data_IF_593762687683
#
_entry.id   IF_593762687683
#
_cell.length_a   1.000
_cell.length_b   1.000
_cell.length_c   1.000
_cell.angle_alpha   90.00
_cell.angle_beta   90.00
_cell.angle_gamma   90.00
#
_symmetry.space_group_name_H-M   'P 1'
#
loop_
_entity.id
_entity.type
_entity.pdbx_description
1 polymer ?
#
# COMPACT_ATOMS: atom_id res chain seq x y z
N UNK A 1 40.42 33.77 49.77
CA UNK A 1 38.66 33.27 50.72
C UNK A 1 38.23 33.17 48.64
N UNK A 2 38.26 31.18 48.59
CA UNK A 2 36.36 30.71 48.41
C UNK A 2 35.42 31.40 47.79
N UNK A 3 34.91 30.50 47.39
CA UNK A 3 35.30 28.91 46.19
C UNK A 3 33.44 29.05 45.74
N UNK A 4 33.74 27.92 45.10
CA UNK A 4 32.28 27.78 44.27
C UNK A 4 32.10 27.88 42.86
N UNK A 5 31.66 27.39 41.93
CA UNK A 5 31.48 26.69 41.28
C UNK A 5 30.64 25.75 40.95
N UNK A 6 30.19 26.14 39.10
CA UNK A 6 29.04 25.27 38.77
C UNK A 6 29.97 24.72 37.31
N UNK A 7 30.42 23.92 37.14
CA UNK A 7 31.00 22.81 36.30
C UNK A 7 29.33 22.20 35.48
N UNK A 8 29.50 22.90 34.02
CA UNK A 8 28.56 22.15 33.32
C UNK A 8 29.02 20.89 33.03
N UNK A 9 27.75 19.45 32.85
CA UNK A 9 28.16 18.37 32.85
C UNK A 9 27.84 17.77 31.60
N UNK A 10 28.95 17.17 30.76
CA UNK A 10 28.89 16.30 29.69
C UNK A 10 27.61 15.98 28.68
N UNK A 11 27.43 15.44 27.92
CA UNK A 11 26.73 14.90 26.89
C UNK A 11 27.24 13.37 27.14
N UNK A 12 26.50 12.21 27.32
CA UNK A 12 27.09 11.09 27.42
C UNK A 12 26.55 10.14 28.58
N UNK A 13 24.75 9.92 28.70
CA UNK A 13 23.87 8.87 28.99
C UNK A 13 22.60 8.68 28.29
N UNK A 14 22.36 8.34 26.66
CA UNK A 14 20.88 8.16 26.49
C UNK A 14 20.74 6.49 25.67
N UNK A 15 21.87 5.78 25.85
CA UNK A 15 21.89 4.23 24.90
C UNK A 15 21.68 3.29 25.48
N UNK A 16 21.29 3.28 27.22
CA UNK A 16 21.44 2.10 27.91
C UNK A 16 20.20 1.79 28.56
N UNK A 17 18.88 2.85 28.20
CA UNK A 17 17.78 2.48 28.84
C UNK A 17 17.17 1.83 27.68
N UNK A 18 17.37 2.19 26.97
CA UNK A 18 15.82 1.03 25.58
C UNK A 18 16.18 -0.11 25.22
N UNK A 19 17.30 -0.55 25.71
CA UNK A 19 17.40 -1.90 26.29
C UNK A 19 17.31 -2.47 27.03
N UNK A 20 16.47 -2.27 27.88
CA UNK A 20 15.75 -3.21 29.48
C UNK A 20 14.18 -3.32 29.22
N UNK A 21 13.50 -2.84 27.86
CA UNK A 21 11.84 -3.05 27.63
C UNK A 21 11.70 -4.31 27.24
N UNK A 22 12.57 -4.90 26.37
CA UNK A 22 12.70 -5.96 25.21
C UNK A 22 13.20 -7.71 26.11
N UNK A 23 13.39 -6.88 27.17
CA UNK A 23 14.06 -8.92 28.00
C UNK A 23 12.65 -9.52 29.27
N UNK A 24 11.64 -8.72 29.14
CA UNK A 24 10.51 -9.18 30.47
C UNK A 24 9.65 -9.40 29.77
N UNK A 25 9.52 -10.04 28.20
CA UNK A 25 7.82 -10.99 27.89
C UNK A 25 8.12 -12.54 27.33
N UNK A 26 9.66 -13.38 27.88
CA UNK A 26 9.67 -14.66 28.13
C UNK A 26 9.70 -15.29 29.66
N UNK A 27 8.80 -15.60 30.22
CA UNK A 27 9.30 -16.34 31.22
C UNK A 27 7.12 -16.41 32.31
N UNK A 28 6.47 -16.97 31.69
CA UNK A 28 5.07 -17.46 32.95
C UNK A 28 4.41 -18.65 32.28
N UNK A 29 5.20 -19.77 32.62
CA UNK A 29 4.55 -21.23 32.29
C UNK A 29 3.67 -21.35 33.83
N UNK A 30 2.35 -21.06 33.62
CA UNK A 30 1.74 -21.97 35.24
C UNK A 30 1.26 -22.64 35.05
N UNK A 31 1.88 -23.83 35.27
CA UNK A 31 1.19 -24.86 35.20
C UNK A 31 -0.29 -25.35 36.40
N UNK A 32 -1.36 -25.93 35.49
CA UNK A 32 -2.28 -26.03 36.05
C UNK A 32 -3.25 -27.00 35.10
N UNK A 33 -2.32 -28.27 36.10
CA UNK A 33 -4.02 -29.49 36.49
C UNK A 33 -4.92 -29.43 35.73
N UNK A 34 -4.72 -30.52 34.58
CA UNK A 34 -5.89 -31.48 33.62
C UNK A 34 -7.05 -31.66 34.63
N UNK A 35 -8.18 -31.35 34.02
CA UNK A 35 -9.61 -32.11 33.97
C UNK A 35 -10.09 -31.32 32.99
N UNK A 36 -10.86 -31.63 31.38
CA UNK A 36 -11.78 -31.41 30.76
C UNK A 36 -11.13 -31.55 29.07
N UNK A 37 -10.65 -32.67 29.21
CA UNK A 37 -10.52 -33.61 27.73
C UNK A 37 -11.74 -33.06 26.86
N UNK A 38 -12.17 -33.13 25.65
CA UNK A 38 -13.11 -33.46 24.59
C UNK A 38 -13.42 -32.24 24.01
N UNK A 39 -13.46 -30.76 24.08
CA UNK A 39 -14.03 -29.77 23.55
C UNK A 39 -12.90 -28.75 23.35
N UNK A 40 -11.76 -28.48 23.05
CA UNK A 40 -10.83 -28.14 22.73
C UNK A 40 -9.91 -28.31 21.58
N UNK A 41 -10.01 -29.58 20.86
CA UNK A 41 -9.45 -30.02 20.13
C UNK A 41 -10.62 -30.02 18.52
N UNK A 42 -11.67 -29.90 18.82
CA UNK A 42 -12.39 -29.67 17.77
C UNK A 42 -12.41 -27.92 17.24
N UNK A 43 -12.72 -27.31 18.37
CA UNK A 43 -12.64 -25.60 17.59
C UNK A 43 -11.29 -25.55 16.66
N UNK A 44 -9.84 -25.62 17.45
CA UNK A 44 -8.84 -25.82 16.32
C UNK A 44 -9.12 -26.54 15.07
N UNK A 45 -9.58 -27.27 14.66
CA UNK A 45 -9.39 -28.26 13.32
C UNK A 45 -10.59 -27.30 12.62
N UNK A 46 -11.83 -27.01 13.32
CA UNK A 46 -12.55 -26.07 12.28
C UNK A 46 -12.26 -24.63 12.15
N UNK A 47 -11.66 -24.07 13.02
CA UNK A 47 -11.05 -23.20 12.64
C UNK A 47 -9.77 -23.29 11.36
N UNK A 48 -9.22 -24.51 11.50
CA UNK A 48 -8.12 -24.24 10.43
C UNK A 48 -8.83 -24.68 9.11
N UNK A 49 -9.59 -25.57 8.48
CA UNK A 49 -10.66 -26.29 7.91
C UNK A 49 -11.37 -24.82 7.17
N UNK A 50 -11.65 -23.85 7.84
CA UNK A 50 -13.00 -22.98 7.47
C UNK A 50 -11.49 -21.79 6.77
N UNK A 51 -9.88 -21.66 7.48
CA UNK A 51 -8.96 -20.98 6.78
C UNK A 51 -8.20 -21.08 5.62
N UNK A 52 -8.35 -22.72 5.58
CA UNK A 52 -7.62 -23.01 3.83
C UNK A 52 -8.53 -23.53 3.03
N UNK A 53 -10.17 -23.34 3.56
CA UNK A 53 -11.33 -23.05 2.54
C UNK A 53 -11.77 -21.48 1.96
N UNK A 54 -11.02 -20.60 3.25
CA UNK A 54 -11.29 -19.09 2.28
C UNK A 54 -9.96 -18.79 1.66
N UNK A 55 -8.48 -19.25 1.96
CA UNK A 55 -7.63 -19.02 1.36
C UNK A 55 -7.61 -19.86 0.16
N UNK A 56 -8.32 -20.74 -0.59
CA UNK A 56 -8.70 -21.32 -1.63
C UNK A 56 -9.40 -20.47 -2.43
N UNK A 57 -10.47 -20.28 -1.54
CA UNK A 57 -11.63 -19.06 -2.55
C UNK A 57 -10.80 -17.85 -2.97
N UNK A 58 -10.13 -17.57 -2.10
CA UNK A 58 -9.19 -16.24 -2.89
C UNK A 58 -7.95 -16.93 -3.73
N UNK A 59 -7.74 -17.49 -3.61
CA UNK A 59 -6.67 -18.07 -4.89
C UNK A 59 -7.17 -18.32 -6.33
N UNK A 60 -8.40 -18.93 -6.31
CA UNK A 60 -9.52 -19.32 -7.39
C UNK A 60 -10.06 -18.07 -7.94
N UNK A 61 -10.34 -17.30 -7.58
CA UNK A 61 -10.70 -15.55 -7.89
C UNK A 61 -9.74 -14.69 -8.47
N UNK A 62 -8.84 -15.27 -7.92
CA UNK A 62 -7.20 -13.89 -8.36
C UNK A 62 -6.55 -14.85 -9.66
N UNK A 63 -6.68 -16.34 -9.56
CA UNK A 63 -6.38 -16.54 -10.82
C UNK A 63 -7.68 -16.33 -12.06
N UNK A 64 -8.73 -16.90 -11.65
CA UNK A 64 -9.82 -17.02 -12.97
C UNK A 64 -10.33 -15.68 -13.30
N UNK A 65 -10.62 -14.92 -12.05
CA UNK A 65 -11.05 -13.29 -12.31
C UNK A 65 -10.40 -12.58 -12.24
N UNK A 66 -9.20 -12.36 -11.84
CA UNK A 66 -7.84 -11.56 -11.69
C UNK A 66 -8.41 -10.36 -10.87
N UNK A 67 -9.26 -11.06 -9.48
CA UNK A 67 -10.05 -10.16 -8.58
C UNK A 67 -9.43 -10.60 -7.55
N UNK A 68 -9.34 -9.69 -6.37
CA UNK A 68 -9.07 -9.89 -4.50
C UNK A 68 -10.15 -9.22 -3.73
N UNK A 69 -10.70 -9.94 -3.25
CA UNK A 69 -11.43 -8.95 -2.47
C UNK A 69 -10.87 -8.52 -0.91
N UNK A 70 -10.90 -7.57 -0.01
CA UNK A 70 -9.84 -7.50 0.85
C UNK A 70 -11.14 -6.58 2.34
N UNK A 71 -12.09 -7.55 3.09
CA UNK A 71 -12.96 -7.04 3.86
C UNK A 71 -12.28 -6.27 5.24
N UNK A 72 -12.49 -5.30 5.75
CA UNK A 72 -12.21 -4.40 7.07
C UNK A 72 -12.97 -5.29 7.66
N UNK A 73 -12.75 -5.50 9.14
CA UNK A 73 -13.74 -5.30 10.02
C UNK A 73 -14.21 -4.39 10.62
N UNK A 74 -14.21 -3.06 9.93
CA UNK A 74 -14.74 -1.56 10.68
C UNK A 74 -14.33 -0.25 9.62
N UNK A 75 -14.37 0.85 10.06
CA UNK A 75 -14.20 1.91 8.92
C UNK A 75 -12.83 2.18 9.23
N UNK A 76 -11.97 2.87 7.75
CA UNK A 76 -11.26 3.34 7.42
C UNK A 76 -11.19 4.65 7.28
N UNK A 77 -9.57 5.60 7.79
CA UNK A 77 -9.87 6.83 7.10
C UNK A 77 -9.15 7.31 5.79
N UNK A 78 -10.05 8.45 5.43
CA UNK A 78 -9.34 8.43 3.99
C UNK A 78 -7.87 8.85 4.05
N UNK A 79 -6.68 9.47 5.16
CA UNK A 79 -5.36 8.73 4.95
C UNK A 79 -5.20 7.86 4.91
N UNK A 80 -5.71 6.81 5.49
CA UNK A 80 -5.53 5.41 5.78
C UNK A 80 -5.77 4.98 4.06
N UNK A 81 -6.93 5.23 3.56
CA UNK A 81 -7.15 5.00 1.93
C UNK A 81 -6.04 5.62 0.95
N UNK A 82 -5.47 6.45 1.34
CA UNK A 82 -4.04 7.36 0.44
C UNK A 82 -2.85 6.34 0.56
N UNK A 83 -2.79 5.85 1.57
CA UNK A 83 -1.30 5.03 2.51
C UNK A 83 -1.69 3.38 1.41
N UNK A 84 -2.93 3.45 1.55
CA UNK A 84 -3.17 1.65 1.26
C UNK A 84 -2.93 1.92 -0.46
N UNK A 85 -3.30 3.63 -1.06
CA UNK A 85 -3.17 3.15 -2.85
C UNK A 85 -1.35 3.15 -3.09
N UNK A 86 -0.66 4.16 -2.04
CA UNK A 86 0.83 4.84 -1.97
C UNK A 86 1.55 2.89 -1.94
N UNK A 87 1.30 2.39 -1.06
CA UNK A 87 2.10 1.08 -0.43
C UNK A 87 1.97 -0.08 -1.43
N UNK A 88 0.20 -0.29 -2.44
CA UNK A 88 0.25 -0.87 -2.68
C UNK A 88 0.38 -0.16 -4.64
N UNK A 89 1.13 0.94 -4.82
CA UNK A 89 1.78 1.11 -6.00
C UNK A 89 3.37 1.09 -5.54
N UNK A 90 3.66 0.94 -4.88
CA UNK A 90 5.36 0.26 -4.82
C UNK A 90 5.44 -0.82 -4.11
N UNK A 91 4.54 -1.68 -4.05
CA UNK A 91 4.70 -3.00 -3.88
C UNK A 91 4.25 -3.73 -5.33
N UNK A 92 3.44 -3.11 -6.12
CA UNK A 92 3.12 -3.33 -7.80
C UNK A 92 4.87 -3.19 -8.47
N UNK A 93 5.27 -1.76 -8.37
CA UNK A 93 6.22 -1.44 -9.36
C UNK A 93 7.46 -2.42 -8.72
N UNK A 94 7.46 -2.98 -7.81
CA UNK A 94 8.60 -4.35 -7.41
C UNK A 94 8.41 -5.07 -7.61
N UNK A 95 7.35 -5.45 -7.29
CA UNK A 95 6.88 -7.38 -8.04
C UNK A 95 7.11 -7.24 -9.78
N UNK A 96 6.35 -6.06 -10.08
CA UNK A 96 6.04 -5.79 -11.57
C UNK A 96 7.72 -5.48 -12.01
N UNK A 97 9.10 -5.91 -11.31
CA UNK A 97 10.23 -5.15 -11.05
C UNK A 97 10.90 -4.22 -12.06
N UNK A 98 9.69 -3.18 -12.03
CA UNK A 98 10.15 -1.83 -11.95
C UNK A 98 11.08 -0.91 -11.44
N UNK A 99 11.48 -1.49 -10.07
CA UNK A 99 12.31 -1.27 -9.43
C UNK A 99 13.55 -2.36 -9.21
N UNK A 100 14.94 -2.24 -8.90
CA UNK A 100 15.61 -3.47 -8.27
C UNK A 100 15.22 -3.69 -6.96
N UNK A 101 14.57 -3.06 -6.11
CA UNK A 101 15.08 -3.23 -4.68
C UNK A 101 12.98 -2.55 -4.40
N UNK A 102 13.28 -3.09 -3.13
CA UNK A 102 12.35 -2.02 -2.66
C UNK A 102 11.82 -0.49 -2.42
N UNK A 103 10.78 0.25 -2.27
CA UNK A 103 10.95 2.07 -2.26
C UNK A 103 12.22 2.24 -1.51
N UNK A 104 11.49 1.30 0.20
CA UNK A 104 12.40 1.93 0.81
C UNK A 104 13.76 1.92 1.23
N UNK A 105 13.93 0.74 0.44
CA UNK A 105 16.10 0.71 0.41
C UNK A 105 16.20 1.32 -0.65
N UNK A 106 15.33 1.85 -1.95
CA UNK A 106 16.17 2.35 -2.91
C UNK A 106 16.01 3.98 -2.30
N UNK A 107 15.47 4.63 -1.50
CA UNK A 107 15.38 6.00 -0.70
C UNK A 107 16.75 5.43 0.55
N UNK A 108 16.72 4.54 1.33
CA UNK A 108 18.43 4.28 2.62
C UNK A 108 19.19 4.16 0.75
N UNK A 109 19.49 3.58 0.13
CA UNK A 109 20.96 4.00 -0.65
C UNK A 109 20.82 5.33 -1.51
N UNK A 110 19.78 5.67 -1.45
CA UNK A 110 20.36 6.57 -2.27
C UNK A 110 20.92 7.84 -1.12
N UNK A 111 20.23 8.06 -0.39
CA UNK A 111 20.95 8.90 0.96
C UNK A 111 22.13 8.41 1.94
N UNK A 112 22.65 7.41 1.37
CA UNK A 112 23.76 6.95 1.44
C UNK A 112 24.74 7.11 0.79
N UNK A 113 24.34 6.59 -0.81
CA UNK A 113 25.83 7.20 -1.44
C UNK A 113 25.50 9.11 -1.40
N UNK A 114 24.41 9.88 -1.26
CA UNK A 114 24.58 11.02 -1.51
C UNK A 114 25.65 11.67 0.08
N UNK A 115 25.91 10.85 1.24
CA UNK A 115 26.91 11.40 1.76
C UNK A 115 28.06 10.19 2.09
N UNK A 116 28.41 9.81 0.79
CA UNK A 116 29.54 9.26 0.14
C UNK A 116 30.23 9.64 -1.04
N UNK A 117 31.00 11.14 -0.59
CA UNK A 117 31.37 11.37 -1.53
C UNK A 117 32.34 10.91 -2.95
N UNK A 118 32.46 9.91 -2.77
CA UNK A 118 33.07 8.85 -3.74
C UNK A 118 31.98 8.06 -5.10
N UNK A 119 32.17 8.49 -6.10
CA UNK A 119 31.15 7.58 -7.39
C UNK A 119 32.22 7.89 -8.19
N UNK A 120 32.20 6.22 -8.51
CA UNK A 120 32.66 5.52 -9.79
C UNK A 120 32.18 6.10 -11.20
N UNK A 121 32.47 6.35 -12.41
CA UNK A 121 31.81 7.57 -13.25
C UNK A 121 31.10 6.30 -14.12
N UNK A 122 31.36 4.89 -14.29
CA UNK A 122 30.30 3.81 -14.86
C UNK A 122 29.39 3.90 -14.28
N UNK A 123 29.10 4.01 -12.75
CA UNK A 123 27.70 3.90 -11.93
C UNK A 123 26.92 5.09 -11.97
N UNK A 124 27.30 6.05 -12.86
CA UNK A 124 26.60 7.17 -12.78
C UNK A 124 25.48 7.36 -13.88
N UNK A 125 25.12 6.49 -15.03
CA UNK A 125 23.89 6.76 -15.72
C UNK A 125 22.90 6.30 -15.00
N UNK A 126 23.26 4.63 -14.61
CA UNK A 126 22.03 4.16 -14.00
C UNK A 126 21.51 4.57 -12.48
N UNK A 127 22.42 5.49 -11.89
CA UNK A 127 22.51 5.87 -10.70
C UNK A 127 21.26 7.38 -10.90
N UNK A 128 21.46 7.81 -12.31
CA UNK A 128 20.86 9.21 -12.41
C UNK A 128 19.32 8.57 -13.17
N UNK A 129 19.35 7.55 -13.41
CA UNK A 129 17.78 6.68 -13.89
C UNK A 129 16.89 6.73 -12.89
N UNK A 130 17.99 5.91 -11.95
CA UNK A 130 17.05 5.40 -10.08
C UNK A 130 16.78 7.03 -9.17
N UNK A 131 18.09 8.13 -9.44
CA UNK A 131 17.10 9.03 -9.15
C UNK A 131 16.25 9.76 -9.79
N UNK A 132 15.83 9.99 -11.06
CA UNK A 132 14.94 10.56 -11.57
C UNK A 132 13.57 9.22 -11.42
N UNK A 133 13.82 8.28 -11.56
CA UNK A 133 12.38 7.61 -10.89
C UNK A 133 11.90 7.37 -10.05
N UNK A 134 12.96 7.77 -8.95
CA UNK A 134 12.47 8.23 -7.24
C UNK A 134 11.62 9.22 -7.08
N UNK A 135 12.25 10.47 -8.10
CA UNK A 135 11.52 11.61 -7.92
C UNK A 135 10.21 12.08 -8.48
N UNK A 136 10.31 11.27 -9.63
CA UNK A 136 8.89 10.43 -10.41
C UNK A 136 7.94 9.73 -9.36
N UNK A 137 8.48 9.00 -8.68
CA UNK A 137 7.46 8.50 -7.77
C UNK A 137 7.22 8.76 -6.45
N UNK A 138 7.78 9.57 -6.21
CA UNK A 138 7.97 10.74 -4.32
C UNK A 138 7.08 11.78 -5.32
N UNK A 139 7.37 12.50 -6.22
CA UNK A 139 6.03 13.49 -6.84
C UNK A 139 4.71 12.98 -7.29
N UNK A 140 4.43 12.00 -7.64
CA UNK A 140 3.33 10.95 -7.46
C UNK A 140 2.54 10.57 -6.30
N UNK A 141 3.27 10.59 -5.83
CA UNK A 141 2.86 9.64 -3.92
C UNK A 141 2.57 11.14 -3.38
N UNK A 142 3.07 11.85 -3.47
CA UNK A 142 2.97 13.55 -2.88
C UNK A 142 1.70 14.02 -3.17
N UNK A 143 1.45 14.24 -4.56
CA UNK A 143 0.17 14.56 -5.33
C UNK A 143 -0.99 13.75 -5.31
N UNK A 144 -1.12 11.99 -4.65
CA UNK A 144 -1.96 11.86 -4.32
C UNK A 144 -2.13 11.96 -2.89
N UNK A 145 -1.59 12.13 -1.81
CA UNK A 145 -1.63 12.76 -1.12
C UNK A 145 -2.59 13.54 -0.80
N UNK A 146 -2.08 14.75 -1.61
CA UNK A 146 -2.62 16.24 -1.99
C UNK A 146 -4.42 16.05 -2.63
N UNK A 147 -4.61 15.06 -3.52
CA UNK A 147 -5.29 14.71 -3.74
C UNK A 147 -6.67 13.86 -2.91
N UNK A 148 -6.24 13.25 -1.78
CA UNK A 148 -6.54 12.39 -1.40
C UNK A 148 -7.33 13.20 -0.28
N UNK A 149 -6.55 14.49 0.37
CA UNK A 149 -7.03 15.37 0.85
C UNK A 149 -7.83 16.18 0.52
N UNK A 150 -8.42 16.64 -0.96
CA UNK A 150 -9.36 18.07 -1.59
C UNK A 150 -10.45 16.76 -1.59
N UNK A 151 -10.52 15.05 -2.57
CA UNK A 151 -11.82 14.51 -2.56
C UNK A 151 -11.15 12.87 -1.97
N UNK A 152 -12.58 12.54 -1.74
CA UNK A 152 -12.81 11.02 -2.03
C UNK A 152 -12.22 10.57 -2.90
N UNK A 153 -11.70 9.24 -2.97
CA UNK A 153 -11.53 8.64 -4.24
C UNK A 153 -11.59 7.06 -4.11
N UNK A 154 -12.45 6.84 -4.98
CA UNK A 154 -13.36 5.76 -5.14
C UNK A 154 -12.23 4.64 -5.79
N UNK A 155 -11.66 5.25 -6.82
CA UNK A 155 -11.15 4.05 -7.70
C UNK A 155 -9.38 4.70 -7.69
N UNK A 156 -8.63 3.81 -8.07
CA UNK A 156 -7.24 3.69 -8.49
C UNK A 156 -7.19 3.09 -9.66
N UNK A 157 -6.51 3.48 -10.99
CA UNK A 157 -5.82 2.91 -12.07
C UNK A 157 -4.22 2.41 -11.87
N UNK A 158 -3.79 2.08 -12.32
CA UNK A 158 -2.14 1.85 -12.43
C UNK A 158 -2.50 0.96 -14.06
N UNK A 159 -1.72 1.91 -15.29
CA UNK A 159 -1.45 1.51 -16.20
C UNK A 159 0.23 1.64 -16.61
N UNK A 160 0.34 0.13 -16.89
CA UNK A 160 1.87 -0.15 -16.91
C UNK A 160 1.98 -0.76 -18.60
N UNK A 161 2.84 0.37 -19.48
CA UNK A 161 2.75 -0.16 -21.01
C UNK A 161 2.10 0.76 -21.64
N UNK A 162 2.39 0.17 -23.11
CA UNK A 162 1.29 0.57 -24.02
C UNK A 162 0.86 2.12 -23.97
N UNK A 163 -0.95 1.96 -24.44
CA UNK A 163 -1.32 3.01 -24.03
C UNK A 163 -2.24 3.29 -23.42
N UNK A 164 -3.02 4.81 -22.90
CA UNK A 164 -4.43 4.58 -22.16
C UNK A 164 -5.61 4.07 -22.61
N UNK A 165 -5.52 3.99 -23.96
CA UNK A 165 -6.56 2.68 -24.33
C UNK A 165 -6.55 1.15 -24.90
N UNK A 166 -5.18 0.80 -24.49
CA UNK A 166 -4.73 -0.44 -24.60
C UNK A 166 -3.53 -1.10 -23.80
N UNK A 167 -3.58 -0.67 -22.19
CA UNK A 167 -1.99 -0.96 -21.70
C UNK A 167 -1.78 -2.29 -21.80
N UNK A 168 -0.11 -2.52 -21.69
CA UNK A 168 -0.15 -3.90 -21.41
C UNK A 168 -0.29 -4.67 -20.16
N UNK A 169 -0.47 -3.59 -19.24
CA UNK A 169 -1.02 -4.42 -17.91
C UNK A 169 -1.99 -3.39 -17.06
N UNK A 170 -2.92 -3.48 -16.61
CA UNK A 170 -3.97 -3.06 -15.79
C UNK A 170 -4.32 -3.36 -14.79
N UNK A 171 -4.05 -2.88 -13.39
CA UNK A 171 -4.44 -2.94 -12.21
C UNK A 171 -5.47 -1.43 -11.56
N UNK A 172 -6.25 -2.39 -10.81
CA UNK A 172 -7.55 -1.37 -10.28
C UNK A 172 -7.65 -1.70 -8.74
N UNK A 173 -7.52 -0.32 -7.99
CA UNK A 173 -7.78 -0.32 -6.92
C UNK A 173 -9.20 0.04 -6.39
N UNK A 174 -10.41 -0.98 -6.10
CA UNK A 174 -11.86 -0.49 -6.16
C UNK A 174 -11.93 -0.27 -4.36
N UNK A 175 -12.04 1.04 -4.13
CA UNK A 175 -12.53 1.83 -2.68
C UNK A 175 -13.79 2.14 -2.10
N UNK A 176 -14.98 2.17 -3.54
CA UNK A 176 -16.20 2.15 -3.39
C UNK A 176 -17.29 1.74 -2.43
N UNK A 177 -16.49 0.67 -1.62
CA UNK A 177 -17.00 -0.08 -0.58
C UNK A 177 -16.85 0.34 0.65
N UNK A 178 -15.71 1.06 0.35
CA UNK A 178 -15.04 1.40 2.11
C UNK A 178 -15.71 2.26 2.78
N UNK A 179 -16.48 1.88 3.99
CA UNK A 179 -16.71 2.76 5.30
C UNK A 179 -15.32 3.80 5.49
N UNK A 180 -15.79 5.37 4.96
CA UNK A 180 -14.45 6.25 5.79
C UNK A 180 -15.35 6.88 6.66
N UNK A 181 -14.84 6.78 7.98
CA UNK A 181 -15.25 7.61 8.88
C UNK A 181 -14.05 8.81 9.41
N UNK A 182 -14.14 10.20 10.09
CA UNK A 182 -12.94 11.20 10.28
C UNK A 182 -13.09 10.82 11.63
N UNK A 183 -13.60 9.80 12.37
CA UNK A 183 -13.34 9.67 13.89
C UNK A 183 -12.70 8.73 14.73
N UNK A 184 -12.78 9.18 15.86
CA UNK A 184 -11.70 8.11 16.70
C UNK A 184 -11.06 6.78 16.58
N UNK A 185 -12.47 5.94 15.51
CA UNK A 185 -12.73 4.30 15.96
C UNK A 185 -12.70 3.69 14.84
N UNK A 186 -11.41 4.23 13.72
CA UNK A 186 -10.57 3.68 12.53
C UNK A 186 -10.30 2.52 12.61
N UNK A 187 -9.87 1.85 12.40
CA UNK A 187 -8.71 0.84 11.97
C UNK A 187 -7.62 1.53 12.20
N UNK A 188 -6.69 0.61 12.61
CA UNK A 188 -5.31 1.23 12.27
C UNK A 188 -4.78 1.04 11.17
N UNK A 189 -4.21 1.60 10.26
CA UNK A 189 -3.69 1.77 8.95
C UNK A 189 -2.78 0.50 8.54
N UNK A 190 -1.58 0.37 9.74
CA UNK A 190 -0.73 -0.59 9.45
C UNK A 190 -1.43 -2.05 9.85
N UNK A 191 -2.62 -2.31 10.64
CA UNK A 191 -3.42 -3.58 10.06
C UNK A 191 -3.84 -3.79 9.24
N UNK A 192 -4.73 -2.77 8.26
CA UNK A 192 -5.53 -3.01 7.62
C UNK A 192 -4.28 -3.11 6.05
N UNK A 193 -3.16 -2.66 5.95
CA UNK A 193 -2.18 -2.81 5.19
C UNK A 193 -1.60 -4.57 5.16
N UNK A 194 -1.23 -5.20 6.76
CA UNK A 194 -0.62 -6.31 6.62
C UNK A 194 -2.03 -7.28 6.21
N UNK A 195 -3.05 -7.32 6.22
CA UNK A 195 -4.48 -8.01 5.95
C UNK A 195 -4.40 -7.85 4.15
N UNK A 196 -3.90 -6.79 3.83
CA UNK A 196 -4.19 -6.21 2.12
C UNK A 196 -2.72 -7.48 1.83
N UNK A 197 -1.84 -6.92 2.18
CA UNK A 197 -0.24 -7.57 2.12
C UNK A 197 -0.69 -9.01 1.69
N UNK A 198 -1.14 -9.41 2.94
CA UNK A 198 -1.47 -11.27 3.35
C UNK A 198 -2.28 -11.55 2.12
N UNK A 199 -3.23 -11.19 1.83
CA UNK A 199 -4.20 -11.41 1.13
C UNK A 199 -3.71 -11.32 -0.06
N UNK A 200 -2.98 -10.08 -0.99
CA UNK A 200 -2.55 -10.57 -1.89
C UNK A 200 -1.50 -11.56 -2.29
N UNK A 201 -0.47 -11.65 -1.42
CA UNK A 201 0.71 -12.49 -1.15
C UNK A 201 -0.26 -13.77 -1.23
N UNK A 202 -1.16 -14.69 -0.58
CA UNK A 202 -1.89 -15.58 -0.80
C UNK A 202 -2.77 -15.90 -2.18
N UNK A 203 -3.35 -14.73 -2.57
CA UNK A 203 -4.08 -15.14 -3.70
C UNK A 203 -3.07 -14.97 -4.97
N UNK A 204 -1.48 -14.58 -4.80
CA UNK A 204 -0.96 -14.61 -5.76
C UNK A 204 -0.68 -13.48 -7.00
N UNK A 205 -2.06 -12.62 -6.66
CA UNK A 205 -2.31 -12.20 -7.82
C UNK A 205 -0.95 -11.23 -8.19
N UNK A 206 -0.28 -10.92 -7.62
CA UNK A 206 1.14 -10.08 -8.66
C UNK A 206 2.02 -10.54 -9.48
N UNK A 207 2.23 -11.72 -8.90
CA UNK A 207 2.88 -12.85 -9.81
C UNK A 207 2.62 -12.60 -11.25
N UNK A 208 3.38 -12.86 -12.35
CA UNK A 208 3.26 -13.39 -13.37
C UNK A 208 4.81 -13.94 -13.96
N UNK A 209 4.53 -14.98 -14.82
CA UNK A 209 5.37 -15.60 -15.12
C UNK A 209 6.13 -14.98 -16.36
N UNK A 210 5.58 -14.22 -16.90
CA UNK A 210 5.71 -13.74 -18.55
C UNK A 210 7.16 -12.50 -18.26
N UNK A 211 8.13 -12.69 -18.87
CA UNK A 211 9.67 -12.12 -18.93
C UNK A 211 8.93 -10.77 -17.98
N UNK A 212 9.36 -10.04 -17.78
CA UNK A 212 8.99 -8.58 -16.69
C UNK A 212 10.11 -7.51 -18.07
N UNK A 213 9.59 -6.33 -18.78
CA UNK A 213 10.42 -5.75 -19.16
C UNK A 213 9.78 -4.04 -18.83
N UNK A 214 10.70 -3.44 -18.46
CA UNK A 214 10.88 -1.91 -17.97
C UNK A 214 9.97 -1.15 -18.73
N UNK A 215 8.73 -0.93 -18.20
CA UNK A 215 6.92 -0.36 -18.80
C UNK A 215 7.30 1.05 -17.97
N UNK A 216 6.67 2.13 -18.74
CA UNK A 216 6.22 3.38 -17.91
C UNK A 216 4.99 2.98 -17.42
N UNK A 217 4.84 3.61 -16.13
CA UNK A 217 3.43 3.39 -15.14
C UNK A 217 2.89 4.38 -15.23
N UNK A 218 1.38 4.68 -15.98
CA UNK A 218 0.76 5.73 -15.26
C UNK A 218 -0.42 5.49 -14.60
N UNK A 219 -0.37 6.82 -13.48
CA UNK A 219 -1.27 6.68 -12.22
C UNK A 219 -3.07 7.34 -12.88
N UNK A 220 -3.77 6.55 -12.94
CA UNK A 220 -5.59 7.63 -13.34
C UNK A 220 -5.92 7.39 -11.56
N UNK A 221 -6.47 8.33 -11.32
CA UNK A 221 -7.66 8.44 -9.97
C UNK A 221 -8.81 9.01 -10.10
N UNK A 222 -9.64 8.37 -9.90
CA UNK A 222 -10.91 9.13 -10.06
C UNK A 222 -11.53 9.62 -8.87
N UNK A 223 -11.87 11.01 -8.85
CA UNK A 223 -11.86 11.92 -7.92
C UNK A 223 -13.41 13.16 -8.43
N UNK A 224 -13.77 13.83 -7.54
CA UNK A 224 -14.89 14.47 -7.73
C UNK A 224 -14.31 15.78 -8.36
N UNK A 225 -15.35 16.14 -9.69
CA UNK A 225 -14.60 17.03 -10.48
C UNK A 225 -14.18 18.35 -10.57
N UNK A 226 -14.49 18.90 -9.28
CA UNK A 226 -15.15 19.96 -8.65
C UNK A 226 -13.47 20.31 -7.55
N UNK A 227 -12.88 19.03 -7.39
CA UNK A 227 -11.97 18.91 -6.20
C UNK A 227 -11.01 20.08 -6.18
N UNK A 228 -10.49 20.82 -7.14
CA UNK A 228 -9.75 21.33 -7.24
C UNK A 228 -7.86 21.12 -7.17
N UNK A 229 -7.97 20.39 -7.87
CA UNK A 229 -6.89 19.75 -7.39
C UNK A 229 -5.86 19.89 -8.57
N UNK A 230 -4.69 20.80 -8.94
CA UNK A 230 -3.76 21.31 -10.23
C UNK A 230 -2.65 20.94 -11.19
N UNK A 231 -2.51 19.79 -10.01
CA UNK A 231 -1.57 19.01 -10.85
C UNK A 231 -1.81 17.55 -11.68
N UNK A 232 -2.57 17.20 -10.91
CA UNK A 232 -3.49 15.95 -12.06
C UNK A 232 -4.28 16.41 -13.14
N UNK A 233 -4.33 16.06 -14.18
CA UNK A 233 -5.06 16.44 -15.27
C UNK A 233 -6.23 15.32 -15.47
N UNK A 234 -7.38 16.46 -15.69
CA UNK A 234 -8.77 15.44 -16.20
C UNK A 234 -8.89 15.22 -17.44
N UNK A 235 -9.59 13.84 -17.12
CA UNK A 235 -9.82 12.82 -18.50
C UNK A 235 -10.89 12.78 -18.40
N UNK A 236 -11.71 13.51 -19.22
CA UNK A 236 -13.41 13.43 -18.93
C UNK A 236 -13.81 12.68 -20.37
N UNK A 237 -12.98 12.41 -21.39
CA UNK A 237 -13.05 10.80 -22.38
C UNK A 237 -12.34 9.86 -22.09
N UNK A 238 -11.64 9.78 -20.93
CA UNK A 238 -11.14 8.69 -20.42
C UNK A 238 -12.29 7.44 -20.18
N UNK A 239 -12.14 5.80 -20.73
CA UNK A 239 -12.63 4.52 -20.66
C UNK A 239 -12.08 3.86 -20.14
N UNK A 240 -12.50 3.09 -18.75
CA UNK A 240 -11.40 2.10 -18.80
C UNK A 240 -11.62 0.74 -19.14
N UNK A 241 -10.38 0.78 -19.64
CA UNK A 241 -9.87 -0.72 -20.79
C UNK A 241 -10.59 -1.46 -20.72
N UNK A 242 -11.29 -2.05 -21.91
CA UNK A 242 -12.07 -3.45 -21.73
C UNK A 242 -11.23 -4.68 -22.31
N UNK A 243 -10.23 -4.56 -23.21
CA UNK A 243 -9.72 -5.67 -24.00
C UNK A 243 -8.64 -5.58 -23.24
N UNK A 244 -8.08 -5.45 -22.02
CA UNK A 244 -7.15 -6.15 -20.92
C UNK A 244 -7.30 -6.75 -19.92
N UNK A 245 -6.97 -7.74 -19.33
CA UNK A 245 -7.61 -8.47 -18.46
C UNK A 245 -6.93 -7.38 -17.01
N UNK A 246 -8.03 -7.05 -16.44
CA UNK A 246 -7.50 -6.28 -15.10
C UNK A 246 -7.01 -7.32 -13.97
N UNK A 247 -6.49 -6.70 -13.04
CA UNK A 247 -6.05 -7.31 -11.68
C UNK A 247 -6.63 -6.14 -10.50
N UNK A 248 -7.83 -6.84 -10.16
CA UNK A 248 -8.54 -5.48 -8.98
C UNK A 248 -8.76 -5.88 -7.59
N UNK A 249 -8.07 -5.25 -7.04
CA UNK A 249 -7.66 -5.39 -5.23
C UNK A 249 -9.32 -4.69 -5.10
N UNK A 250 -10.06 -4.93 -4.83
CA UNK A 250 -11.44 -4.71 -3.78
C UNK A 250 -11.38 -4.42 -2.40
N UNK A 251 -11.30 -2.95 -1.90
CA UNK A 251 -11.39 -3.33 -0.43
C UNK A 251 -12.53 -2.54 -0.21
N UNK A 252 -12.81 -3.19 1.04
CA UNK A 252 -14.49 -2.80 1.41
C UNK A 252 -14.29 -3.15 2.81
N UNK A 253 -15.65 -2.22 3.46
CA UNK A 253 -15.56 -2.72 4.71
C UNK A 253 -16.99 -3.59 4.98
N UNK A 254 -17.01 -4.33 6.39
CA UNK A 254 -17.66 -5.71 7.13
C UNK A 254 -18.90 -4.90 7.14
N UNK A 255 -20.37 -4.93 5.88
CA UNK A 255 -21.28 -4.10 6.44
C UNK A 255 -22.48 -4.05 7.68
N UNK A 256 -22.26 -5.20 7.95
CA UNK A 256 -22.61 -5.63 9.48
C UNK A 256 -22.17 -4.84 10.72
N UNK A 257 -21.04 -4.25 10.80
CA UNK A 257 -20.50 -3.54 11.30
C UNK A 257 -20.19 -2.06 11.50
N UNK A 258 -20.58 -1.53 10.00
CA UNK A 258 -20.70 -0.55 9.46
C UNK A 258 -22.19 -0.45 9.08
N UNK A 259 -22.88 0.60 9.94
CA UNK A 259 -24.48 0.96 9.65
C UNK A 259 -24.71 2.20 8.74
N UNK A 260 -23.14 2.54 8.34
CA UNK A 260 -23.58 3.87 7.29
C UNK A 260 -24.51 3.26 5.86
N UNK A 261 -25.02 4.10 5.61
CA UNK A 261 -25.75 3.83 4.62
C UNK A 261 -24.95 3.84 3.22
N UNK A 262 -24.94 2.49 2.42
CA UNK A 262 -24.29 2.42 1.65
C UNK A 262 -24.10 3.41 -0.10
N UNK A 263 -23.53 4.14 -0.29
CA UNK A 263 -23.67 4.84 -1.36
C UNK A 263 -24.11 4.30 -2.22
N UNK A 264 -25.02 5.02 -2.75
CA UNK A 264 -25.99 4.58 -3.79
C UNK A 264 -25.06 5.10 -5.03
N UNK A 265 -25.63 4.03 -6.18
CA UNK A 265 -24.75 4.31 -7.27
C UNK A 265 -24.84 5.36 -7.82
N UNK A 266 -25.76 6.66 -7.39
CA UNK A 266 -25.79 8.46 -8.01
C UNK A 266 -24.54 9.07 -7.51
N UNK A 267 -23.53 8.29 -6.06
CA UNK A 267 -22.87 9.41 -5.70
C UNK A 267 -21.17 9.52 -6.49
N UNK A 268 -21.26 8.53 -7.18
CA UNK A 268 -20.15 9.00 -7.93
C UNK A 268 -20.04 9.53 -9.32
N UNK A 269 -21.47 10.40 -9.44
CA UNK A 269 -21.60 10.53 -11.31
C UNK A 269 -20.93 11.88 -11.38
N UNK A 270 -20.67 12.87 -10.74
CA UNK A 270 -19.81 13.86 -10.88
C UNK A 270 -18.35 13.95 -10.68
N UNK A 271 -18.28 12.61 -10.64
CA UNK A 271 -16.87 11.96 -10.71
C UNK A 271 -15.75 11.33 -11.82
N UNK A 272 -14.80 12.04 -12.20
CA UNK A 272 -14.00 12.41 -13.60
C UNK A 272 -12.49 11.56 -13.27
N UNK A 273 -11.62 11.28 -14.51
CA UNK A 273 -10.41 10.74 -14.23
C UNK A 273 -9.79 11.56 -14.56
N UNK A 274 -8.73 11.65 -13.42
CA UNK A 274 -7.45 12.68 -13.32
C UNK A 274 -6.40 11.39 -13.76
N UNK A 275 -5.27 11.68 -14.45
CA UNK A 275 -4.29 11.41 -14.77
C UNK A 275 -3.22 12.40 -14.38
N UNK A 276 -1.95 11.27 -13.62
CA UNK A 276 -0.88 12.12 -13.51
C UNK A 276 -0.31 12.84 -14.49
N UNK A 277 0.55 13.87 -14.82
CA UNK A 277 1.00 14.39 -15.93
C UNK A 277 2.74 13.63 -16.29
N UNK A 278 3.35 12.83 -15.18
CA UNK A 278 4.16 12.60 -15.06
C UNK A 278 4.05 11.14 -15.53
N UNK A 279 5.23 9.78 -15.61
CA UNK A 279 4.92 8.77 -15.54
C UNK A 279 6.19 8.23 -15.26
N UNK A 280 5.99 7.48 -14.24
CA UNK A 280 7.32 6.39 -13.62
C UNK A 280 7.76 5.29 -14.30
N UNK A 281 8.80 5.90 -15.06
CA UNK A 281 9.67 4.75 -15.84
C UNK A 281 10.37 3.85 -15.08
N UNK A 282 10.22 2.53 -15.43
CA UNK A 282 11.02 1.52 -14.33
C UNK A 282 12.13 1.67 -14.88
N UNK A 283 13.00 1.27 -13.85
CA UNK A 283 14.50 1.07 -14.13
C UNK A 283 15.31 -0.30 -13.32
N UNK A 284 16.39 -0.91 -14.23
CA UNK A 284 17.07 -2.16 -13.57
C UNK A 284 18.50 -1.70 -13.53
N UNK A 285 19.46 -2.67 -12.60
CA UNK A 285 20.47 -2.45 -12.52
C UNK A 285 21.36 -3.48 -13.70
#
# INVERSE_FOLDING_TARGET
>A
MQLSGLQTPSLGRSEAAEKRLFKNEENKEDNASCQGGFKHIKVTASIQSDAEDRDAEVVRRAQEEGCVNVVFPGTVTQEGCCRFVSEILKCILYQRQQLPMTYDQLVYSQRKQQASVQVNRKTDMDWRKCQQTLQELEEVLQQLEVLFSLSRVPRVLLLMGGSLVLPKELYEINMESLASSGGNQCLRVSSCLRQIFRTLFVADLLSDTRPVRLMPTTVLVLAHRDCGVGWFRPKLQFKVPTRVKKQIIVLSSDPNVCKEPRAEGSDWEDYVWFQAPVTIKGFSN
#
